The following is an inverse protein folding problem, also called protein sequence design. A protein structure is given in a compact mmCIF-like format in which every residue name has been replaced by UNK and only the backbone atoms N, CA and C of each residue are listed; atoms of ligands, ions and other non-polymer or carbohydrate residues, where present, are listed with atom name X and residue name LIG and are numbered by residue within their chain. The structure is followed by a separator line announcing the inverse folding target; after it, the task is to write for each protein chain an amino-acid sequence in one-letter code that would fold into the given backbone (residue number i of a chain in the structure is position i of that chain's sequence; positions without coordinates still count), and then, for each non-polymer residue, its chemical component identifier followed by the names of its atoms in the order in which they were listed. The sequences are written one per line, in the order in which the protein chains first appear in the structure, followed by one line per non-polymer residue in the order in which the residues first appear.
data_IF_005119475286
#
_entry.id   IF_005119475286
#
_cell.length_a   1.000
_cell.length_b   1.000
_cell.length_c   1.000
_cell.angle_alpha   90.00
_cell.angle_beta   90.00
_cell.angle_gamma   90.00
#
_symmetry.space_group_name_H-M   'P 1'
#
loop_
_entity.id
_entity.type
_entity.pdbx_description
1 polymer ?
#
# COMPACT_ATOMS: atom_id res chain seq x y z
N UNK A 1 -2.46 23.53 39.05
CA UNK A 1 -1.64 23.87 38.05
C UNK A 1 -0.52 22.97 37.69
N UNK A 2 -1.16 21.70 37.01
CA UNK A 2 -0.06 20.52 36.72
C UNK A 2 0.56 21.27 35.39
N UNK A 3 1.96 21.58 35.77
CA UNK A 3 2.96 21.46 34.59
C UNK A 3 3.09 20.72 33.14
N UNK A 4 2.57 20.76 32.11
CA UNK A 4 2.66 19.99 31.25
C UNK A 4 3.85 20.59 30.58
N UNK A 5 4.95 19.23 30.97
CA UNK A 5 6.20 18.69 30.50
C UNK A 5 5.75 19.25 28.86
N UNK A 6 6.86 20.29 28.96
CA UNK A 6 6.98 20.49 26.88
C UNK A 6 7.76 19.69 26.90
N UNK A 7 7.43 19.19 25.74
CA UNK A 7 8.55 18.35 24.58
C UNK A 7 9.42 18.81 23.89
N UNK A 8 10.90 18.24 24.01
CA UNK A 8 12.19 18.84 23.74
C UNK A 8 11.70 19.40 21.80
N UNK A 9 12.50 20.16 21.60
CA UNK A 9 12.19 20.63 20.01
C UNK A 9 12.98 19.51 18.89
N UNK A 10 13.84 18.47 19.30
CA UNK A 10 14.82 17.63 18.66
C UNK A 10 13.57 16.21 18.88
N UNK A 11 12.92 16.32 19.62
CA UNK A 11 11.76 15.46 19.68
C UNK A 11 10.71 15.53 18.43
N UNK A 12 10.08 16.71 18.64
CA UNK A 12 8.98 16.97 17.73
C UNK A 12 10.08 17.39 16.47
N UNK A 13 10.76 17.87 15.56
CA UNK A 13 11.22 17.59 14.72
C UNK A 13 11.70 16.45 13.95
N UNK A 14 12.09 15.28 15.04
CA UNK A 14 12.21 13.91 14.44
C UNK A 14 10.57 13.69 14.46
N UNK A 15 9.42 13.51 15.30
CA UNK A 15 8.32 13.09 14.79
C UNK A 15 7.57 13.82 13.60
N UNK A 16 7.74 15.46 13.41
CA UNK A 16 7.48 15.76 11.86
C UNK A 16 8.70 15.41 10.68
N UNK A 17 9.55 14.19 10.73
CA UNK A 17 10.45 13.95 9.88
C UNK A 17 9.81 12.82 9.16
N UNK A 18 8.65 11.81 10.30
CA UNK A 18 8.69 10.49 10.44
C UNK A 18 7.29 10.68 10.13
N UNK A 19 6.15 11.27 10.34
CA UNK A 19 4.92 11.47 10.37
C UNK A 19 4.65 12.55 8.74
N UNK A 20 5.63 13.46 8.79
CA UNK A 20 5.08 14.60 8.01
C UNK A 20 6.17 14.30 6.62
N UNK A 21 6.36 15.30 5.85
CA UNK A 21 7.56 15.82 5.00
C UNK A 21 8.48 16.83 5.94
N UNK A 22 8.65 16.87 7.26
CA UNK A 22 9.53 17.72 7.66
C UNK A 22 9.06 19.02 8.33
N UNK A 23 9.50 19.48 9.34
CA UNK A 23 8.79 20.85 9.77
C UNK A 23 9.34 22.14 9.82
N UNK A 24 8.57 23.20 9.25
CA UNK A 24 8.81 24.66 9.57
C UNK A 24 9.50 25.07 11.14
N UNK A 25 10.24 25.96 11.19
CA UNK A 25 10.31 26.27 12.77
C UNK A 25 9.16 26.83 14.02
N UNK A 26 8.41 27.72 13.19
CA UNK A 26 6.61 27.67 13.48
C UNK A 26 6.11 26.31 13.92
N UNK A 27 5.82 25.62 13.18
CA UNK A 27 5.39 24.31 13.42
C UNK A 27 5.99 23.72 14.81
N UNK A 28 7.89 23.28 14.76
CA UNK A 28 8.37 22.68 15.54
C UNK A 28 7.95 23.67 17.29
N UNK A 29 8.29 24.95 17.12
CA UNK A 29 7.90 25.61 18.10
C UNK A 29 6.45 25.51 18.93
N UNK A 30 5.50 25.52 17.85
CA UNK A 30 3.87 25.34 18.56
C UNK A 30 4.00 24.03 18.98
N UNK A 31 4.12 23.00 18.43
CA UNK A 31 4.10 21.61 18.89
C UNK A 31 4.88 21.41 20.18
N UNK A 32 6.26 21.95 20.30
CA UNK A 32 7.06 22.13 21.30
C UNK A 32 6.30 22.19 22.47
N UNK A 33 5.23 23.11 22.43
CA UNK A 33 4.19 23.78 24.08
C UNK A 33 3.51 22.79 24.39
N UNK A 34 3.15 21.48 23.38
CA UNK A 34 2.21 20.40 23.85
C UNK A 34 3.09 19.42 24.30
N UNK A 35 2.41 18.52 25.18
CA UNK A 35 3.38 16.76 25.71
C UNK A 35 3.36 16.59 24.42
N UNK A 36 4.30 15.11 24.31
CA UNK A 36 4.70 14.65 23.15
C UNK A 36 2.95 13.99 22.60
N UNK A 37 2.30 12.79 23.51
CA UNK A 37 0.91 12.18 23.06
C UNK A 37 0.07 13.43 22.41
N UNK A 38 -0.03 14.45 22.94
CA UNK A 38 -0.99 15.19 22.23
C UNK A 38 -0.22 15.96 21.15
N UNK A 39 1.18 16.20 20.93
CA UNK A 39 1.75 16.58 19.81
C UNK A 39 1.60 15.35 18.72
N UNK A 40 1.26 14.37 18.97
CA UNK A 40 1.44 12.96 17.85
C UNK A 40 -0.22 12.98 17.40
N UNK A 41 -1.01 13.13 18.70
CA UNK A 41 -2.74 13.06 18.77
C UNK A 41 -2.75 14.25 17.15
N UNK A 42 -2.40 15.34 17.52
CA UNK A 42 -2.49 16.81 16.93
C UNK A 42 -2.05 16.23 14.97
N UNK A 43 -1.08 15.32 14.87
CA UNK A 43 -0.82 14.97 13.98
C UNK A 43 -1.84 13.88 13.10
N UNK A 44 -1.61 13.11 13.53
CA UNK A 44 -2.90 12.17 13.20
C UNK A 44 -4.55 11.71 13.39
N UNK A 45 -4.71 12.66 14.01
CA UNK A 45 -6.32 12.68 14.50
C UNK A 45 -6.78 13.81 13.72
N UNK A 46 -6.41 14.56 12.98
CA UNK A 46 -7.37 15.76 11.81
C UNK A 46 -8.70 15.56 11.45
N UNK A 47 -9.36 16.24 11.90
CA UNK A 47 -10.59 16.36 11.75
C UNK A 47 -10.99 16.84 10.55
N UNK A 48 -10.10 17.56 9.91
CA UNK A 48 -9.67 18.73 8.55
C UNK A 48 -9.58 17.80 7.38
N UNK A 49 -10.18 17.46 6.51
CA UNK A 49 -9.92 16.45 5.52
C UNK A 49 -9.30 16.49 4.51
N UNK A 50 -8.38 17.05 4.67
CA UNK A 50 -6.51 17.48 3.84
C UNK A 50 -7.12 17.74 3.06
N UNK A 51 -7.61 19.34 3.51
CA UNK A 51 -7.69 19.98 2.01
C UNK A 51 -6.33 20.62 0.94
N UNK A 52 -5.86 19.81 0.49
CA UNK A 52 -5.02 20.23 -0.96
C UNK A 52 -5.75 21.28 -2.22
N UNK A 53 -5.38 22.63 -2.28
CA UNK A 53 -5.99 23.31 -3.22
C UNK A 53 -6.12 22.99 -4.85
N UNK A 54 -7.12 22.43 -4.58
CA UNK A 54 -6.99 21.05 -6.17
C UNK A 54 -7.31 22.34 -7.05
N UNK A 55 -8.53 23.51 -6.40
CA UNK A 55 -8.73 24.40 -7.69
C UNK A 55 -8.13 24.98 -8.12
N UNK A 56 -6.46 25.54 -7.46
CA UNK A 56 -5.44 26.37 -7.82
C UNK A 56 -4.85 25.64 -8.81
N UNK A 57 -4.84 24.11 -8.38
CA UNK A 57 -4.18 23.19 -9.50
C UNK A 57 -5.27 23.22 -11.24
N UNK A 58 -6.08 23.10 -10.80
CA UNK A 58 -7.54 23.09 -11.94
C UNK A 58 -7.30 24.30 -12.98
N UNK A 59 -7.20 25.34 -12.36
CA UNK A 59 -6.81 26.70 -12.42
C UNK A 59 -5.70 27.18 -13.51
N UNK A 60 -4.81 26.78 -13.10
CA UNK A 60 -3.31 26.99 -13.27
C UNK A 60 -2.53 25.92 -13.86
N UNK A 61 -3.07 24.77 -13.71
CA UNK A 61 -1.95 23.32 -14.00
C UNK A 61 -2.93 22.70 -14.71
N UNK A 62 -3.89 23.18 -15.23
CA UNK A 62 -4.67 22.37 -16.28
C UNK A 62 -4.22 21.34 -16.52
N UNK A 63 -3.23 20.93 -17.60
CA UNK A 63 -2.50 19.52 -17.68
C UNK A 63 -1.95 18.62 -16.38
N UNK A 64 -1.96 18.91 -15.44
CA UNK A 64 -1.62 18.53 -14.36
C UNK A 64 -2.49 17.55 -13.53
N UNK A 65 -3.81 18.58 -13.74
CA UNK A 65 -5.26 18.31 -13.22
C UNK A 65 -5.98 17.29 -13.69
N UNK A 66 -5.35 16.48 -15.11
CA UNK A 66 -6.29 15.39 -15.89
C UNK A 66 -4.87 14.50 -15.26
N UNK A 67 -5.63 13.39 -14.19
CA UNK A 67 -4.51 12.31 -14.28
C UNK A 67 -4.67 10.79 -14.93
N UNK A 68 -5.17 10.88 -16.19
CA UNK A 68 -5.53 10.04 -17.21
C UNK A 68 -3.74 9.72 -17.33
N UNK A 69 -2.94 10.62 -17.66
CA UNK A 69 -1.72 10.91 -18.25
C UNK A 69 -0.36 10.19 -17.29
N UNK A 70 0.67 9.58 -17.29
CA UNK A 70 1.86 9.09 -16.81
C UNK A 70 2.01 10.16 -15.81
N UNK A 71 2.53 11.12 -16.65
CA UNK A 71 2.95 11.96 -16.50
C UNK A 71 2.40 13.32 -15.23
N UNK A 72 0.96 13.42 -15.65
CA UNK A 72 0.30 14.35 -14.73
C UNK A 72 -0.03 13.62 -13.99
N UNK A 73 -0.17 12.46 -13.64
CA UNK A 73 -0.63 11.30 -12.67
C UNK A 73 0.40 11.70 -11.39
N UNK A 74 1.85 11.52 -11.99
CA UNK A 74 2.68 11.79 -10.89
C UNK A 74 2.90 13.03 -10.34
N UNK A 75 2.90 13.70 -11.02
CA UNK A 75 2.75 15.44 -10.98
C UNK A 75 1.65 15.93 -9.64
N UNK A 76 0.62 15.41 -9.95
CA UNK A 76 -0.42 15.23 -9.19
C UNK A 76 -0.41 14.99 -7.94
N UNK A 77 0.47 13.90 -7.76
CA UNK A 77 0.51 13.35 -6.48
C UNK A 77 1.61 14.07 -5.71
N UNK A 78 2.68 14.44 -6.66
CA UNK A 78 3.44 15.42 -6.14
C UNK A 78 3.11 16.79 -5.40
N UNK A 79 2.26 16.95 -6.01
CA UNK A 79 1.17 18.51 -5.65
C UNK A 79 0.24 18.30 -4.37
N UNK A 80 0.12 17.24 -3.63
CA UNK A 80 -0.43 16.54 -3.19
C UNK A 80 0.72 16.47 -1.72
N UNK A 81 1.36 15.77 -2.18
CA UNK A 81 2.83 15.84 -1.07
C UNK A 81 3.68 16.84 -0.63
N UNK A 82 3.32 18.16 -1.50
CA UNK A 82 3.79 19.44 -1.32
C UNK A 82 2.78 20.59 -0.38
N UNK A 83 1.83 20.30 -0.73
CA UNK A 83 0.82 21.58 -0.40
C UNK A 83 -0.72 20.60 0.75
N UNK A 84 -0.24 19.70 1.33
CA UNK A 84 -0.98 18.85 2.34
C UNK A 84 -1.02 19.16 3.72
N UNK A 85 -1.50 20.64 3.94
CA UNK A 85 -1.42 20.60 5.47
C UNK A 85 -1.22 20.15 6.96
N UNK A 86 -1.76 18.75 6.52
CA UNK A 86 -1.98 17.68 7.38
C UNK A 86 -0.97 16.32 6.45
N UNK A 87 -0.19 16.20 6.41
CA UNK A 87 0.40 15.37 5.07
C UNK A 87 0.18 13.74 5.95
N UNK A 88 -0.01 13.40 6.75
CA UNK A 88 0.09 12.04 7.41
C UNK A 88 -0.78 11.27 6.67
N UNK A 89 -1.84 11.34 5.68
CA UNK A 89 -2.65 10.45 5.17
C UNK A 89 -2.03 10.43 3.53
N UNK A 90 -1.29 11.06 3.48
CA UNK A 90 -0.49 11.06 2.45
C UNK A 90 1.11 9.88 2.77
N UNK A 91 1.37 10.64 3.88
CA UNK A 91 2.93 9.60 4.29
C UNK A 91 2.70 8.29 4.14
N UNK A 92 1.08 8.04 5.27
CA UNK A 92 0.68 6.26 4.74
C UNK A 92 0.21 5.80 3.67
N UNK A 93 -0.06 6.56 2.66
CA UNK A 93 0.00 6.30 1.16
C UNK A 93 1.55 6.28 0.78
N UNK A 94 2.44 7.15 1.12
CA UNK A 94 3.76 7.03 0.42
C UNK A 94 4.41 5.77 0.83
N UNK A 95 4.20 5.28 2.39
CA UNK A 95 4.64 4.06 2.86
C UNK A 95 4.27 2.89 2.27
N UNK A 96 2.80 2.68 2.32
CA UNK A 96 2.68 1.69 1.34
C UNK A 96 3.00 1.16 0.00
N UNK A 97 2.75 2.71 -0.76
CA UNK A 97 3.51 2.38 -2.43
C UNK A 97 4.87 2.18 -1.97
N UNK A 98 5.78 2.21 -1.12
CA UNK A 98 7.06 1.70 -1.15
C UNK A 98 7.34 0.43 -0.70
N UNK A 99 6.08 -0.12 -0.05
CA UNK A 99 6.02 -1.41 -0.22
C UNK A 99 5.57 -2.29 -1.31
N UNK A 100 4.22 -2.03 -1.50
CA UNK A 100 3.76 -2.31 -2.88
C UNK A 100 3.94 -2.04 -4.42
N UNK A 101 5.30 -1.57 -4.71
CA UNK A 101 5.81 -0.71 -5.62
C UNK A 101 5.21 -1.35 -6.74
N UNK A 102 4.33 -0.49 -7.21
CA UNK A 102 4.25 -0.37 -8.91
C UNK A 102 4.80 0.91 -9.68
N UNK A 103 4.64 0.51 -11.12
CA UNK A 103 5.40 1.27 -12.22
C UNK A 103 5.19 1.57 -13.61
N UNK A 104 5.62 2.99 -14.35
CA UNK A 104 5.19 3.53 -15.48
C UNK A 104 5.39 2.38 -16.59
N UNK A 105 6.43 2.13 -16.42
CA UNK A 105 6.83 1.58 -17.61
C UNK A 105 5.88 0.26 -18.02
N UNK A 106 5.27 -0.53 -17.01
CA UNK A 106 4.06 -1.35 -16.97
C UNK A 106 2.63 -0.87 -17.26
N UNK A 107 2.56 -0.14 -16.25
CA UNK A 107 1.24 0.90 -16.05
C UNK A 107 1.16 2.27 -17.22
N UNK A 108 1.08 2.02 -18.11
CA UNK A 108 0.95 3.12 -18.96
C UNK A 108 -0.19 4.29 -19.24
N UNK A 109 -1.15 3.74 -18.33
CA UNK A 109 -2.62 4.27 -17.82
C UNK A 109 -1.69 5.60 -16.49
N UNK A 110 -2.36 6.46 -16.18
CA UNK A 110 -1.99 7.37 -15.23
C UNK A 110 -2.81 7.07 -13.76
N UNK A 111 -3.93 6.91 -14.40
CA UNK A 111 -5.32 6.87 -13.42
C UNK A 111 -5.40 5.37 -12.93
N UNK A 112 -5.03 4.47 -13.12
CA UNK A 112 -4.75 3.52 -11.98
C UNK A 112 -3.96 3.31 -11.08
N UNK A 113 -2.77 4.19 -11.27
CA UNK A 113 -1.55 4.51 -10.20
C UNK A 113 -2.51 5.63 -9.53
N UNK A 114 -3.17 7.00 -9.76
CA UNK A 114 -3.86 7.39 -8.68
C UNK A 114 -4.92 6.66 -7.92
N UNK A 115 -5.53 6.09 -8.61
CA UNK A 115 -6.25 5.05 -8.19
C UNK A 115 -6.01 4.59 -7.02
N UNK A 116 -4.88 3.70 -7.22
CA UNK A 116 -4.31 2.32 -6.07
C UNK A 116 -3.33 3.68 -4.79
N UNK A 117 -2.76 4.64 -5.14
CA UNK A 117 -2.43 5.77 -4.18
C UNK A 117 -4.12 6.34 -3.69
N UNK A 118 -5.36 6.39 -4.32
CA UNK A 118 -6.45 6.95 -3.23
C UNK A 118 -6.66 5.67 -2.18
N UNK A 119 -6.40 4.43 -3.05
CA UNK A 119 -6.84 3.18 -2.22
C UNK A 119 -5.93 3.25 -1.16
N UNK A 120 -4.76 3.48 -1.07
CA UNK A 120 -3.82 3.41 0.62
C UNK A 120 -3.99 4.93 0.83
N UNK A 121 -4.68 5.45 0.76
CA UNK A 121 -5.31 7.02 1.68
C UNK A 121 -6.50 6.38 2.25
N UNK A 122 -7.43 5.67 1.78
CA UNK A 122 -8.42 5.14 2.40
C UNK A 122 -8.89 3.87 2.74
N UNK A 123 -7.94 3.32 2.98
CA UNK A 123 -7.90 1.75 3.68
C UNK A 123 -6.26 2.03 4.25
N UNK A 124 -5.04 2.58 3.90
CA UNK A 124 -3.96 2.70 4.75
C UNK A 124 -3.93 2.86 6.47
N UNK A 125 -4.86 3.33 6.64
CA UNK A 125 -4.35 3.37 8.79
C UNK A 125 -5.85 1.94 9.10
N UNK A 126 -6.67 1.12 7.89
CA UNK A 126 -7.34 0.12 7.74
C UNK A 126 -6.43 -1.36 8.70
N UNK A 127 -6.74 -2.40 8.83
CA UNK A 127 -6.36 -4.09 8.93
C UNK A 127 -5.00 -4.25 7.96
N UNK A 128 -4.64 -4.49 8.23
CA UNK A 128 -3.38 -5.44 6.87
C UNK A 128 -4.37 -6.24 6.16
N UNK A 129 -4.92 -6.49 6.39
CA UNK A 129 -5.84 -8.09 5.74
C UNK A 129 -6.63 -7.17 4.43
N UNK A 130 -7.39 -5.95 5.20
CA UNK A 130 -8.32 -5.68 4.13
C UNK A 130 -7.27 -4.43 3.13
N UNK A 131 -5.68 -4.08 3.40
CA UNK A 131 -5.15 -3.59 2.24
C UNK A 131 -4.95 -4.71 1.35
N UNK A 132 -4.07 -5.59 1.99
CA UNK A 132 -3.63 -6.96 1.08
C UNK A 132 -5.24 -7.32 0.13
N UNK A 133 -6.33 -7.24 0.31
CA UNK A 133 -7.59 -7.54 -0.28
C UNK A 133 -8.18 -6.38 -1.31
N UNK A 134 -7.59 -5.22 -0.84
CA UNK A 134 -8.08 -4.06 -1.86
C UNK A 134 -6.85 -4.01 -3.10
N UNK A 135 -5.98 -4.43 -2.26
CA UNK A 135 -4.01 -4.24 -3.20
C UNK A 135 -4.89 -5.66 -4.34
N UNK A 136 -5.31 -6.76 -3.84
CA UNK A 136 -5.12 -7.84 -4.82
C UNK A 136 -6.28 -7.66 -6.14
N UNK A 137 -7.13 -6.79 -5.60
CA UNK A 137 -8.55 -6.25 -6.30
C UNK A 137 -7.83 -5.23 -7.12
N UNK A 138 -7.03 -4.74 -6.95
CA UNK A 138 -6.31 -3.38 -7.42
C UNK A 138 -5.96 -3.58 -8.86
N UNK A 139 -6.00 -2.97 -10.28
CA UNK A 139 -5.80 -3.25 -11.70
C UNK A 139 -4.63 -2.65 -11.75
N UNK A 140 -3.51 -2.09 -11.60
CA UNK A 140 -2.23 -1.60 -11.42
C UNK A 140 -1.76 -2.86 -11.00
N UNK A 141 -1.94 -3.12 -9.64
CA UNK A 141 -1.24 -4.54 -9.34
C UNK A 141 -1.34 -5.69 -9.50
N UNK A 142 -2.50 -6.12 -10.51
CA UNK A 142 -3.48 -7.14 -11.10
C UNK A 142 -2.14 -7.32 -12.76
N UNK A 143 -2.48 -6.10 -13.13
CA UNK A 143 -0.89 -5.72 -14.05
C UNK A 143 0.41 -5.67 -14.25
N UNK A 144 0.36 -5.20 -12.58
CA UNK A 144 2.16 -5.23 -12.37
C UNK A 144 2.37 -6.58 -12.46
N UNK A 145 1.91 -7.70 -11.73
CA UNK A 145 2.46 -8.82 -11.39
C UNK A 145 1.81 -9.87 -12.28
N UNK A 146 1.29 -9.70 -13.42
CA UNK A 146 0.35 -10.37 -14.09
C UNK A 146 -0.54 -11.36 -14.10
N UNK A 147 -1.22 -11.08 -13.19
CA UNK A 147 -2.59 -12.23 -12.85
C UNK A 147 -3.63 -11.98 -13.04
N UNK A 148 -3.34 -10.97 -14.97
CA UNK A 148 -4.69 -11.20 -15.46
C UNK A 148 -3.94 -12.49 -16.57
N UNK A 149 -3.09 -13.01 -16.47
CA UNK A 149 -2.96 -14.56 -16.88
C UNK A 149 -2.30 -15.27 -16.24
N UNK A 150 -3.11 -15.34 -15.23
CA UNK A 150 -3.06 -16.28 -13.82
C UNK A 150 -4.78 -16.80 -14.59
N UNK A 151 -4.36 -17.92 -14.75
CA UNK A 151 -5.76 -19.03 -15.45
C UNK A 151 -6.00 -20.52 -14.98
N UNK A 152 -7.22 -20.62 -14.44
CA UNK A 152 -6.85 -22.02 -13.85
C UNK A 152 -6.31 -23.34 -14.82
N UNK A 153 -5.97 -23.03 -15.98
CA UNK A 153 -5.47 -23.90 -16.96
C UNK A 153 -3.76 -23.80 -16.94
N UNK A 154 -3.70 -22.53 -16.34
CA UNK A 154 -2.53 -22.03 -16.88
C UNK A 154 -1.57 -21.23 -15.70
N UNK A 155 -1.45 -21.52 -14.45
CA UNK A 155 -1.32 -21.19 -13.45
C UNK A 155 0.21 -20.17 -13.66
N UNK A 156 -0.29 -18.97 -12.95
CA UNK A 156 1.00 -17.55 -13.12
C UNK A 156 1.24 -17.67 -11.69
N UNK A 157 2.61 -18.04 -11.31
CA UNK A 157 3.06 -18.33 -9.86
C UNK A 157 3.19 -16.63 -9.20
N UNK A 158 3.58 -15.47 -10.20
CA UNK A 158 4.41 -14.33 -10.26
C UNK A 158 3.57 -13.93 -8.85
N UNK A 159 2.03 -13.40 -8.71
CA UNK A 159 1.62 -12.83 -7.98
C UNK A 159 1.20 -13.45 -6.38
N UNK A 160 1.24 -14.87 -6.60
CA UNK A 160 1.59 -15.78 -5.31
C UNK A 160 2.65 -15.67 -4.88
N UNK A 161 3.82 -15.54 -6.03
CA UNK A 161 5.11 -15.29 -4.57
C UNK A 161 5.41 -14.13 -4.48
N UNK A 162 4.97 -13.13 -4.61
CA UNK A 162 4.89 -11.27 -4.63
C UNK A 162 4.51 -11.53 -3.38
N UNK A 163 3.01 -11.63 -3.47
CA UNK A 163 2.05 -11.25 -2.20
C UNK A 163 2.92 -12.18 -1.41
N UNK A 164 3.19 -13.13 -0.84
CA UNK A 164 4.33 -13.89 0.18
C UNK A 164 5.31 -13.65 0.44
N UNK A 165 6.34 -12.87 -0.67
CA UNK A 165 7.84 -12.78 -0.75
C UNK A 165 7.95 -10.88 -0.01
N UNK A 166 7.58 -10.55 -0.59
CA UNK A 166 7.72 -9.21 -0.94
C UNK A 166 6.63 -8.28 -0.27
N UNK A 167 5.38 -8.49 -0.15
CA UNK A 167 4.42 -7.86 0.43
C UNK A 167 3.91 -8.25 1.74
N UNK A 168 3.95 -9.54 2.57
CA UNK A 168 3.29 -10.12 3.52
C UNK A 168 4.40 -10.75 4.38
N UNK A 169 5.64 -11.73 4.05
CA UNK A 169 6.09 -12.61 5.10
C UNK A 169 7.50 -12.56 4.73
N UNK A 170 8.22 -12.27 3.95
CA UNK A 170 9.50 -12.43 3.28
C UNK A 170 10.16 -13.38 3.62
N UNK A 171 11.23 -13.49 2.68
CA UNK A 171 11.78 -15.14 2.61
C UNK A 171 11.68 -15.96 3.58
N UNK A 172 11.44 -17.01 3.31
CA UNK A 172 12.04 -18.30 4.11
C UNK A 172 10.76 -18.76 5.03
N UNK A 173 9.56 -18.17 4.95
CA UNK A 173 8.15 -18.53 5.98
C UNK A 173 7.48 -19.30 5.28
N UNK A 174 7.88 -20.04 4.15
CA UNK A 174 6.55 -20.39 2.94
C UNK A 174 7.41 -21.54 2.27
N UNK A 175 6.43 -22.36 1.81
CA UNK A 175 7.37 -23.27 0.46
C UNK A 175 6.58 -23.31 -0.72
N UNK A 176 7.72 -23.88 -1.84
CA UNK A 176 7.62 -23.74 -3.04
C UNK A 176 5.63 -24.42 -3.46
N UNK A 177 5.39 -25.06 -2.80
CA UNK A 177 3.71 -25.58 -3.01
C UNK A 177 2.93 -24.71 -2.52
N UNK A 178 3.30 -23.51 -0.95
CA UNK A 178 2.84 -22.73 -0.76
C UNK A 178 2.41 -21.74 -1.74
N UNK A 179 3.74 -21.52 -2.59
CA UNK A 179 3.41 -20.06 -3.81
C UNK A 179 2.33 -20.66 -4.75
N UNK A 180 2.20 -21.80 -4.75
CA UNK A 180 1.67 -22.17 -6.19
C UNK A 180 -0.26 -22.43 -5.42
N UNK A 181 -0.22 -22.75 -4.39
CA UNK A 181 -1.18 -23.22 -3.95
C UNK A 181 -1.96 -21.62 -3.80
N UNK A 182 -1.20 -20.72 -3.23
CA UNK A 182 -1.51 -19.48 -3.09
C UNK A 182 -1.93 -18.34 -4.72
N UNK A 183 -1.22 -18.99 -5.52
CA UNK A 183 -1.53 -18.40 -6.90
C UNK A 183 -2.69 -19.08 -7.62
N UNK A 184 -2.88 -20.53 -7.30
CA UNK A 184 -4.02 -20.58 -7.80
C UNK A 184 -5.38 -20.48 -7.01
N UNK A 185 -5.64 -19.97 -5.65
CA UNK A 185 -6.53 -18.93 -5.22
C UNK A 185 -6.58 -17.46 -5.72
N UNK A 186 -5.80 -17.19 -6.71
CA UNK A 186 -6.22 -15.71 -7.41
C UNK A 186 -6.18 -16.42 -8.90
N UNK A 187 -6.61 -17.59 -9.59
CA UNK A 187 -7.25 -17.49 -10.65
C UNK A 187 -8.44 -17.19 -10.83
N UNK A 188 -8.65 -16.51 -12.09
CA UNK A 188 -10.06 -15.14 -12.19
C UNK A 188 -10.05 -14.41 -11.54
N UNK A 189 -9.11 -13.51 -10.97
CA UNK A 189 -8.71 -12.71 -10.55
C UNK A 189 -8.32 -11.37 -11.51
N UNK A 190 -9.05 -10.89 -12.15
CA UNK A 190 -8.91 -10.46 -13.93
C UNK A 190 -9.24 -9.25 -13.66
N UNK A 191 -8.88 -8.74 -15.04
CA UNK A 191 -9.50 -6.90 -15.49
C UNK A 191 -10.83 -7.20 -16.30
N UNK A 192 -11.49 -6.36 -16.07
CA UNK A 192 -12.45 -6.28 -16.67
C UNK A 192 -12.61 -6.03 -18.22
N UNK A 193 -13.15 -6.71 -19.47
CA UNK A 193 -12.83 -6.29 -20.78
C UNK A 193 -11.36 -6.84 -21.35
N UNK A 194 -10.95 -7.41 -20.71
CA UNK A 194 -9.60 -7.36 -21.25
C UNK A 194 -9.60 -7.29 -22.76
N UNK A 195 -9.77 -8.25 -23.59
CA UNK A 195 -9.75 -7.86 -25.06
C UNK A 195 -10.02 -6.91 -25.74
N UNK A 196 -10.94 -6.13 -24.78
CA UNK A 196 -11.48 -4.52 -25.72
C UNK A 196 -10.26 -3.70 -25.32
N UNK A 197 -9.62 -3.85 -24.28
CA UNK A 197 -8.64 -3.24 -23.30
C UNK A 197 -7.50 -3.17 -23.91
N UNK A 198 -7.06 -4.18 -24.33
CA UNK A 198 -5.46 -4.77 -25.15
C UNK A 198 -5.43 -4.04 -26.79
N UNK A 199 -7.17 -4.14 -27.46
CA UNK A 199 -7.86 -3.33 -28.69
C UNK A 199 -7.43 -2.31 -28.78
N UNK A 200 -7.89 -1.27 -27.36
CA UNK A 200 -7.63 -0.08 -27.30
C UNK A 200 -5.66 0.63 -27.14
N UNK A 201 -5.54 -0.54 -26.32
CA UNK A 201 -4.27 -0.05 -26.09
C UNK A 201 -3.35 -0.03 -27.22
N UNK A 202 -3.71 -1.25 -28.07
CA UNK A 202 -2.52 -1.62 -29.67
C UNK A 202 -2.90 -0.57 -30.89
N UNK A 203 -4.46 0.38 -30.49
CA UNK A 203 -4.35 1.38 -31.74
C UNK A 203 -4.52 2.76 -31.33
N UNK A 204 -3.47 2.79 -30.00
CA UNK A 204 -3.28 3.89 -29.14
C UNK A 204 -3.77 5.77 -29.32
N UNK A 205 -5.36 5.04 -30.00
CA UNK A 205 -6.73 5.75 -29.90
C UNK A 205 -7.40 6.55 -28.63
N UNK A 206 -7.28 7.07 -28.37
CA UNK A 206 -7.90 8.40 -27.52
C UNK A 206 -8.93 8.40 -27.78
N UNK A 207 -9.89 8.30 -28.92
CA UNK A 207 -10.79 8.85 -29.24
C UNK A 207 -12.20 7.17 -29.65
N UNK A 208 -13.28 7.60 -29.42
CA UNK A 208 -14.29 9.15 -28.66
C UNK A 208 -14.12 9.30 -27.38
N UNK A 209 -13.54 7.87 -26.35
CA UNK A 209 -14.06 7.72 -25.18
C UNK A 209 -12.74 7.85 -24.06
N UNK A 210 -11.47 7.82 -24.52
CA UNK A 210 -10.29 7.72 -23.66
C UNK A 210 -9.95 6.47 -23.60
N UNK A 211 -8.87 6.17 -22.66
CA UNK A 211 -8.54 5.12 -21.94
C UNK A 211 -9.71 4.96 -20.85
N UNK A 212 -10.60 3.64 -20.49
CA UNK A 212 -11.38 3.46 -19.36
C UNK A 212 -10.41 3.26 -18.49
N UNK A 213 -10.88 3.72 -17.36
CA UNK A 213 -9.60 3.14 -15.87
C UNK A 213 -10.00 1.30 -15.81
N UNK A 214 -9.06 0.91 -15.93
CA UNK A 214 -9.24 -0.77 -15.66
C UNK A 214 -10.09 -0.71 -14.48
N UNK A 215 -10.71 -1.80 -14.61
CA UNK A 215 -11.96 -2.66 -13.29
C UNK A 215 -11.22 -3.81 -12.58
N UNK A 216 -11.46 -3.99 -11.67
CA UNK A 216 -11.29 -5.56 -11.48
C UNK A 216 -12.72 -6.15 -11.65
N UNK A 217 -12.27 -7.45 -11.70
CA UNK A 217 -13.78 -8.59 -12.26
C UNK A 217 -12.62 -9.88 -11.48
N UNK A 218 -13.33 -10.56 -10.75
CA UNK A 218 -13.73 -12.40 -10.51
C UNK A 218 -14.52 -12.68 -11.86
N UNK A 219 -13.59 -13.83 -12.26
CA UNK A 219 -14.17 -14.57 -13.40
C UNK A 219 -14.21 -15.79 -12.56
N UNK A 220 -15.17 -16.19 -12.49
CA UNK A 220 -16.20 -17.57 -12.21
C UNK A 220 -15.62 -19.03 -13.02
N UNK A 221 -15.98 -18.83 -14.05
CA UNK A 221 -15.11 -19.45 -15.09
C UNK A 221 -14.20 -19.69 -15.03
N UNK A 222 -13.31 -18.91 -15.10
CA UNK A 222 -11.77 -19.37 -14.93
C UNK A 222 -10.65 -19.31 -13.95
N UNK A 223 -11.82 -19.34 -12.29
CA UNK A 223 -10.90 -20.28 -10.83
C UNK A 223 -10.79 -21.60 -11.17
N UNK A 224 -9.61 -21.48 -10.12
CA UNK A 224 -9.73 -23.23 -9.94
C UNK A 224 -10.39 -23.25 -8.97
N UNK A 225 -11.32 -23.82 -8.43
CA UNK A 225 -11.98 -24.43 -7.12
C UNK A 225 -11.87 -25.78 -7.26
N UNK A 226 -10.53 -26.19 -7.48
CA UNK A 226 -10.11 -27.46 -6.04
C UNK A 226 -9.66 -26.91 -5.09
N UNK A 227 -9.42 -28.36 -4.34
CA UNK A 227 -8.77 -28.07 -3.01
C UNK A 227 -7.50 -27.49 -2.96
N UNK A 228 -7.04 -26.91 -2.25
CA UNK A 228 -6.21 -26.09 -1.67
C UNK A 228 -5.12 -26.40 -0.78
N UNK A 229 -3.53 -26.59 0.02
CA UNK A 229 -3.13 -26.97 1.11
C UNK A 229 -2.33 -25.65 1.29
N UNK A 230 -2.53 -25.14 2.05
CA UNK A 230 -1.81 -23.62 2.09
C UNK A 230 -1.68 -22.89 3.41
N UNK A 231 -0.05 -23.05 3.82
CA UNK A 231 0.20 -22.43 5.12
C UNK A 231 -0.14 -23.53 6.53
N UNK A 232 -0.96 -25.14 6.05
CA UNK A 232 -1.21 -25.75 6.50
C UNK A 232 -2.52 -25.87 6.81
N UNK A 233 -3.37 -25.28 6.46
CA UNK A 233 -4.89 -24.91 6.42
C UNK A 233 -5.03 -26.01 4.64
N UNK A 234 -6.40 -26.21 5.28
CA UNK A 234 -6.62 -27.21 3.72
C UNK A 234 -8.13 -26.68 3.58
N UNK A 235 -8.57 -26.47 2.25
CA UNK A 235 -9.63 -25.99 1.85
C UNK A 235 -10.30 -25.33 0.20
N UNK A 236 -11.26 -25.29 -0.15
CA UNK A 236 -11.55 -24.59 -1.85
C UNK A 236 -10.85 -23.15 -1.07
N UNK A 237 -9.96 -22.62 -1.41
CA UNK A 237 -9.71 -21.12 -0.85
C UNK A 237 -9.81 -20.56 -1.85
N UNK A 238 -10.34 -19.24 -2.28
CA UNK A 238 -10.43 -18.32 -3.02
C UNK A 238 -9.18 -17.21 -2.73
N UNK A 239 -8.81 -15.92 -3.49
CA UNK A 239 -8.02 -15.16 -3.09
C UNK A 239 -8.07 -14.46 -1.84
N UNK A 240 -8.99 -14.22 -1.50
CA UNK A 240 -10.01 -13.10 0.10
C UNK A 240 -9.05 -14.55 1.14
N UNK A 241 -9.47 -15.46 1.21
CA UNK A 241 -8.83 -16.63 1.97
C UNK A 241 -7.72 -16.93 2.27
N UNK A 242 -6.86 -16.95 1.10
CA UNK A 242 -5.62 -17.04 1.39
C UNK A 242 -4.61 -15.78 2.00
N UNK A 243 -5.01 -14.20 1.53
CA UNK A 243 -4.98 -13.43 2.16
C UNK A 243 -5.34 -13.07 3.74
N UNK A 244 -6.89 -14.17 4.31
CA UNK A 244 -6.84 -14.43 5.86
C UNK A 244 -5.80 -15.71 6.37
N UNK A 245 -5.11 -16.15 5.79
CA UNK A 245 -4.61 -17.49 6.08
C UNK A 245 -2.81 -16.71 5.89
N UNK A 246 -3.00 -15.79 5.54
CA UNK A 246 -1.13 -14.91 5.29
C UNK A 246 -0.88 -14.24 6.48
N UNK A 247 -2.57 -13.63 6.87
CA UNK A 247 -2.51 -12.58 8.08
C UNK A 247 -3.07 -13.22 9.25
N UNK A 248 -2.64 -14.48 9.39
CA UNK A 248 -2.97 -15.48 10.44
C UNK A 248 -1.32 -15.33 10.74
N UNK A 249 -0.37 -15.17 9.87
CA UNK A 249 0.97 -15.62 10.43
C UNK A 249 1.95 -15.04 11.14
N UNK A 250 2.37 -15.10 12.11
CA UNK A 250 3.28 -14.29 12.93
C UNK A 250 4.64 -13.60 12.07
N UNK A 251 5.02 -14.70 11.01
CA UNK A 251 6.42 -13.69 10.29
C UNK A 251 5.34 -12.58 9.21
N UNK A 252 4.09 -12.32 9.20
CA UNK A 252 3.95 -11.10 8.64
C UNK A 252 3.66 -10.41 9.66
N UNK A 253 2.86 -10.32 10.92
CA UNK A 253 3.11 -9.44 11.78
C UNK A 253 4.69 -8.90 12.11
N UNK A 254 5.45 -9.13 12.04
CA UNK A 254 6.93 -9.41 12.39
C UNK A 254 7.43 -8.01 10.91
N UNK A 255 7.07 -9.00 9.67
CA UNK A 255 7.29 -8.09 8.27
C UNK A 255 6.99 -6.75 8.39
N UNK A 256 5.25 -6.48 8.94
CA UNK A 256 5.19 -5.13 9.16
C UNK A 256 5.72 -4.37 9.80
N UNK A 257 5.56 -4.69 11.01
CA UNK A 257 6.17 -4.03 12.36
C UNK A 257 7.67 -3.63 11.77
N UNK A 258 8.32 -4.34 11.01
CA UNK A 258 9.75 -3.94 10.63
C UNK A 258 9.70 -2.80 9.43
N UNK A 259 8.70 -2.71 8.86
CA UNK A 259 8.46 -1.88 7.90
C UNK A 259 7.83 -0.26 8.91
N UNK A 260 6.98 -0.51 9.68
CA UNK A 260 6.63 0.17 10.57
C UNK A 260 7.81 1.50 11.35
N UNK A 261 8.42 0.29 11.93
CA UNK A 261 9.49 0.73 12.54
C UNK A 261 10.65 1.59 11.61
N UNK A 262 11.02 0.85 10.61
CA UNK A 262 11.77 1.43 9.65
C UNK A 262 11.26 2.79 9.49
N UNK A 263 10.03 2.88 9.11
CA UNK A 263 9.26 4.33 7.68
C UNK A 263 9.34 5.50 9.37
N UNK A 264 8.30 4.75 10.41
CA UNK A 264 7.78 6.02 10.82
C UNK A 264 8.86 5.91 12.18
N UNK A 265 9.24 5.08 12.64
CA UNK A 265 10.37 5.42 14.21
C UNK A 265 11.84 5.78 14.11
N UNK A 266 12.64 4.53 13.08
CA UNK A 266 13.65 5.01 13.36
C UNK A 266 14.79 3.93 12.27
N UNK A 267 15.46 4.43 11.54
CA UNK A 267 16.48 3.78 10.22
C UNK A 267 16.69 2.36 10.92
N UNK A 268 16.09 1.28 9.89
CA UNK A 268 16.85 -0.03 9.91
C UNK A 268 17.69 -0.31 9.08
N UNK A 269 18.09 -1.73 8.80
CA UNK A 269 18.32 -2.47 7.46
C UNK A 269 17.37 -2.58 6.61
N UNK A 270 17.53 -2.59 4.84
CA UNK A 270 16.79 -3.11 4.64
C UNK A 270 16.18 -4.32 4.18
N UNK A 271 15.23 -4.89 4.07
CA UNK A 271 14.49 -6.24 3.75
C UNK A 271 15.40 -7.46 3.61
N UNK A 272 15.76 -7.43 2.64
CA UNK A 272 16.70 -8.50 2.45
C UNK A 272 17.56 -8.52 3.53
N UNK A 273 18.34 -7.81 4.56
CA UNK A 273 18.86 -7.92 5.36
C UNK A 273 18.59 -8.72 6.69
N UNK A 274 16.75 -8.70 6.67
CA UNK A 274 16.18 -8.78 8.31
C UNK A 274 16.50 -10.46 8.75
N UNK A 275 16.38 -11.20 7.11
CA UNK A 275 16.36 -12.69 8.06
C UNK A 275 17.80 -12.82 8.61
N UNK A 276 18.83 -12.15 8.47
CA UNK A 276 20.22 -12.21 8.85
C UNK A 276 20.48 -11.79 10.11
N UNK A 277 20.08 -10.56 10.25
CA UNK A 277 20.10 -8.94 11.20
C UNK A 277 18.73 -8.95 12.14
N UNK A 278 19.32 -9.11 13.95
CA UNK A 278 18.07 -8.84 14.17
C UNK A 278 17.25 -6.87 14.50
N UNK A 279 16.66 -6.70 15.10
CA UNK A 279 15.65 -5.48 14.93
C UNK A 279 16.72 -4.45 15.90
N UNK A 280 16.60 -3.77 15.11
CA UNK A 280 17.50 -2.48 16.67
C UNK A 280 17.21 -2.76 17.91
N UNK A 281 15.60 -2.69 18.14
CA UNK A 281 14.76 -2.77 19.50
C UNK A 281 13.92 -3.58 19.18
N UNK A 282 13.76 -4.63 19.88
CA UNK A 282 13.57 -6.01 19.65
C UNK A 282 11.91 -5.72 20.81
N UNK A 283 11.89 -4.76 21.44
CA UNK A 283 10.76 -4.62 22.60
C UNK A 283 9.36 -3.76 21.82
N UNK A 284 10.07 -2.81 20.94
CA UNK A 284 8.99 -2.07 20.12
C UNK A 284 8.69 -2.86 18.81
N UNK A 285 9.39 -3.74 18.15
CA UNK A 285 8.88 -4.48 17.47
C UNK A 285 7.81 -5.76 18.27
N UNK A 286 7.88 -6.53 18.89
CA UNK A 286 7.16 -7.08 20.10
C UNK A 286 6.06 -6.31 19.87
N UNK A 287 6.02 -5.23 20.34
CA UNK A 287 4.70 -4.06 21.12
C UNK A 287 3.98 -4.00 19.60
N UNK A 288 4.53 -4.24 18.56
CA UNK A 288 3.81 -3.85 17.25
C UNK A 288 2.90 -4.79 16.69
N UNK A 289 4.03 -6.31 16.60
CA UNK A 289 3.40 -7.49 16.28
C UNK A 289 2.24 -7.68 17.49
N UNK A 290 2.66 -7.52 18.72
CA UNK A 290 1.22 -8.05 19.63
C UNK A 290 0.13 -6.98 19.25
N UNK A 291 0.42 -5.72 19.18
CA UNK A 291 -0.93 -4.71 18.61
C UNK A 291 -1.68 -5.17 17.31
N UNK A 292 -0.67 -5.81 16.33
CA UNK A 292 -1.08 -6.56 15.10
C UNK A 292 -2.33 -7.88 15.53
N UNK A 293 -1.41 -8.38 16.31
CA UNK A 293 -3.08 -9.53 16.68
C UNK A 293 -3.70 -8.71 18.09
N UNK A 294 -3.98 -7.95 17.93
CA UNK A 294 -5.03 -7.61 18.98
C UNK A 294 -5.77 -6.82 18.56
N UNK A 295 -5.79 -5.82 17.17
CA UNK A 295 -6.45 -5.29 16.21
C UNK A 295 -6.67 -6.25 15.24
N UNK A 296 -6.60 -7.02 14.77
CA UNK A 296 -6.74 -7.96 13.83
C UNK A 296 -8.34 -8.98 13.42
#
# INVERSE_FOLDING_TARGET
MTTKNKTKKEEIAHLLRRVSFGGSKKEIDFLSEKNFEDAVDYLLDNEDKNPVPTDLLRRYQIDLSDVRSVNSSGAYWMYRLAHSKFPFDEKIALFWHRVFATGQHKLIQGKVMTSQIEMFRDYGLGSFENILIQLSKDPAMIMWLDNQDNHKTNINENYGREILELFSMGVGSYTEKDIKECSRAFTGWTIENMPYMAIKMRNNTARPYNYVAWQFKFDKNDHDYGEKEFLGEKGNFNGEDVISIICKQESTAKYIARHIYHFFIKDELPVPQWPHKKPLDEEVIDFIVDSYFKNS
#
